data_IF_650205125331
#
_entry.id   IF_650205125331
#
_cell.length_a   1.000
_cell.length_b   1.000
_cell.length_c   1.000
_cell.angle_alpha   90.00
_cell.angle_beta   90.00
_cell.angle_gamma   90.00
#
_symmetry.space_group_name_H-M   'P 1'
#
loop_
_entity.id
_entity.type
_entity.pdbx_description
1 polymer ?
#
# COMPACT_ATOMS: atom_id res chain seq x y z
N UNK A 1 20.39 -14.16 11.33
CA UNK A 1 19.51 -12.27 10.44
C UNK A 1 18.52 -12.49 9.84
N UNK A 2 17.79 -12.28 10.24
CA UNK A 2 16.04 -12.82 9.79
C UNK A 2 16.22 -11.51 8.25
N UNK A 3 15.54 -12.26 7.15
CA UNK A 3 15.65 -11.98 6.00
C UNK A 3 14.22 -10.32 6.09
N UNK A 4 14.34 -9.17 5.51
CA UNK A 4 13.98 -8.05 5.88
C UNK A 4 12.37 -8.43 5.44
N UNK A 5 12.36 -9.23 4.17
CA UNK A 5 11.21 -9.79 3.27
C UNK A 5 10.35 -10.49 4.60
N UNK A 6 10.85 -11.18 5.08
CA UNK A 6 10.19 -12.26 5.85
C UNK A 6 9.77 -11.68 7.30
N UNK A 7 10.49 -10.84 8.07
CA UNK A 7 9.87 -10.13 8.76
C UNK A 7 9.02 -8.65 8.34
N UNK A 8 8.55 -8.44 7.36
CA UNK A 8 7.06 -7.55 6.66
C UNK A 8 6.49 -8.75 6.63
N UNK A 9 6.39 -10.08 6.21
CA UNK A 9 5.24 -10.64 5.81
C UNK A 9 4.96 -11.40 7.17
N UNK A 10 5.45 -11.66 8.58
CA UNK A 10 5.22 -12.07 9.65
C UNK A 10 4.42 -11.10 10.44
N UNK A 11 4.98 -9.26 10.19
CA UNK A 11 3.86 -8.75 10.74
C UNK A 11 3.01 -7.99 9.84
N UNK A 12 3.15 -8.38 8.63
CA UNK A 12 1.44 -8.24 8.02
C UNK A 12 0.37 -9.75 8.57
N UNK A 13 1.11 -10.23 8.59
CA UNK A 13 0.34 -12.08 9.10
C UNK A 13 -0.72 -11.36 10.43
N UNK A 14 0.40 -11.02 11.60
CA UNK A 14 0.06 -10.93 12.75
C UNK A 14 -0.79 -9.81 13.03
N UNK A 15 -2.02 -9.15 12.02
CA UNK A 15 -2.94 -7.72 11.78
C UNK A 15 -3.90 -8.43 12.23
N UNK A 16 -4.23 -7.26 13.82
CA UNK A 16 -5.48 -7.34 14.41
C UNK A 16 -6.72 -7.06 13.04
N UNK A 17 -7.72 -7.73 13.46
CA UNK A 17 -8.67 -6.73 12.50
C UNK A 17 -9.53 -5.68 12.90
N UNK A 18 -9.34 -5.75 13.95
CA UNK A 18 -9.72 -4.27 15.29
C UNK A 18 -8.62 -2.66 15.12
N UNK A 19 -7.68 -2.99 14.06
CA UNK A 19 -7.19 -1.63 14.47
C UNK A 19 -6.91 -1.54 13.05
N UNK A 20 -6.28 -0.25 12.43
CA UNK A 20 -5.61 0.36 11.31
C UNK A 20 -4.10 0.31 11.41
N UNK A 21 -3.50 -0.51 10.81
CA UNK A 21 -1.99 -0.78 10.97
C UNK A 21 -0.88 0.05 9.81
N UNK A 22 -0.17 0.74 9.71
CA UNK A 22 0.85 1.65 9.25
C UNK A 22 2.18 1.20 9.27
N UNK A 23 2.84 0.60 8.68
CA UNK A 23 3.69 0.24 8.47
C UNK A 23 5.01 0.92 7.80
N UNK A 24 5.83 2.04 7.97
CA UNK A 24 6.93 2.71 7.49
C UNK A 24 7.96 1.44 7.04
N UNK A 25 8.55 1.85 5.84
CA UNK A 25 9.45 1.00 5.45
C UNK A 25 10.67 2.25 4.87
N UNK A 26 11.52 2.20 6.45
CA UNK A 26 12.64 3.28 5.89
C UNK A 26 13.78 3.03 5.26
N UNK A 27 14.69 3.49 4.16
CA UNK A 27 16.33 3.32 4.06
C UNK A 27 16.34 4.00 3.68
N UNK A 28 17.84 4.41 2.95
CA UNK A 28 18.16 5.58 2.01
C UNK A 28 18.00 5.13 0.85
N UNK A 29 17.90 5.97 -0.20
CA UNK A 29 17.27 6.38 -1.33
C UNK A 29 18.38 5.31 -2.40
N UNK A 30 18.06 4.16 -3.27
CA UNK A 30 18.52 4.23 -3.99
C UNK A 30 19.27 1.89 -2.99
N UNK A 31 18.74 2.01 -1.97
CA UNK A 31 18.79 1.00 -1.04
C UNK A 31 17.76 -0.40 -1.41
N UNK A 32 16.92 -0.23 -2.77
CA UNK A 32 16.17 -0.95 -3.29
C UNK A 32 14.70 -1.20 -2.43
N UNK A 33 14.03 -0.25 -1.93
CA UNK A 33 12.60 -0.86 -1.25
C UNK A 33 11.84 -0.74 -2.45
N UNK A 34 11.50 -0.10 -3.72
CA UNK A 34 10.70 -0.41 -4.44
C UNK A 34 11.16 -1.66 -5.17
N UNK A 35 12.42 -2.60 -5.22
CA UNK A 35 12.64 -3.89 -5.70
C UNK A 35 12.34 -4.70 -4.30
N UNK A 36 12.76 -4.70 -3.27
CA UNK A 36 11.69 -5.24 -1.83
C UNK A 36 10.18 -5.73 -2.24
N UNK A 37 9.16 -4.35 -2.45
CA UNK A 37 7.50 -4.05 -2.34
C UNK A 37 7.89 -4.97 -3.32
N UNK A 38 8.32 -5.47 -4.80
CA UNK A 38 7.44 -5.72 -6.07
C UNK A 38 7.83 -6.98 -5.50
N UNK A 39 9.44 -7.44 -4.78
CA UNK A 39 9.56 -9.09 -4.18
C UNK A 39 8.27 -9.71 -3.41
N UNK A 40 7.69 -8.97 -2.11
CA UNK A 40 7.24 -9.13 -1.49
C UNK A 40 5.58 -9.31 -1.70
N UNK A 41 5.31 -8.37 -3.24
CA UNK A 41 4.44 -8.23 -4.02
C UNK A 41 4.39 -9.59 -4.65
N UNK A 42 4.84 -10.15 -5.30
CA UNK A 42 5.10 -11.34 -6.28
C UNK A 42 5.32 -12.78 -5.30
N UNK A 43 5.90 -12.74 -3.76
CA UNK A 43 5.59 -13.66 -3.11
C UNK A 43 4.61 -13.82 -2.19
N UNK A 44 4.03 -12.92 -2.32
CA UNK A 44 2.62 -13.00 -1.48
C UNK A 44 1.41 -13.31 -2.40
N UNK A 45 1.61 -12.98 -3.92
CA UNK A 45 0.99 -13.09 -5.28
C UNK A 45 0.83 -15.00 -4.90
N UNK A 46 2.17 -15.89 -5.36
CA UNK A 46 2.20 -16.71 -4.87
C UNK A 46 1.67 -17.25 -3.70
N UNK A 47 1.59 -17.17 -2.52
CA UNK A 47 1.04 -17.52 -1.83
C UNK A 47 -0.55 -17.85 -1.57
N UNK A 48 -0.83 -16.47 -2.50
CA UNK A 48 -2.46 -16.41 -2.84
C UNK A 48 -2.94 -17.35 -3.52
N UNK A 49 -2.51 -17.76 -4.77
CA UNK A 49 -2.02 -18.69 -5.75
C UNK A 49 -2.31 -20.20 -4.83
N UNK A 50 -1.42 -20.35 -4.01
CA UNK A 50 -0.95 -21.90 -3.12
C UNK A 50 -2.12 -21.59 -2.22
N UNK A 51 -3.29 -20.85 -2.23
CA UNK A 51 -4.33 -20.77 -1.17
C UNK A 51 -3.23 -21.21 0.13
N UNK A 52 -2.37 -20.03 0.81
CA UNK A 52 -1.28 -20.20 1.23
C UNK A 52 -1.71 -18.76 2.56
N UNK A 53 -2.29 -17.42 1.85
CA UNK A 53 -3.02 -16.63 2.38
C UNK A 53 -4.18 -15.89 1.59
N UNK A 54 -4.72 -14.99 2.27
CA UNK A 54 -6.38 -14.54 1.69
C UNK A 54 -5.75 -13.18 1.50
N UNK A 55 -5.08 -12.60 1.21
CA UNK A 55 -4.45 -11.10 1.27
C UNK A 55 -3.37 -11.18 -0.27
N UNK A 56 -3.61 -9.84 -0.92
CA UNK A 56 -2.70 -9.71 -1.87
C UNK A 56 -1.99 -8.34 -1.68
N UNK A 57 -0.84 -7.89 -1.83
CA UNK A 57 -0.03 -6.60 -1.93
C UNK A 57 -0.33 -6.07 -3.19
N UNK A 58 -0.53 -4.66 -2.60
CA UNK A 58 -0.58 -3.91 -3.71
C UNK A 58 0.45 -2.82 -4.07
N UNK A 59 1.75 -2.91 -4.65
CA UNK A 59 2.98 -1.54 -4.69
C UNK A 59 1.80 -0.67 -5.65
N UNK A 60 1.24 0.98 -4.97
CA UNK A 60 0.98 2.06 -5.32
C UNK A 60 2.21 3.09 -5.75
N UNK A 61 2.58 3.54 -6.78
CA UNK A 61 3.73 4.16 -7.01
C UNK A 61 3.50 5.54 -7.01
N UNK A 62 3.79 6.19 -6.16
CA UNK A 62 3.18 7.36 -5.72
C UNK A 62 4.46 8.78 -6.09
N UNK A 63 5.58 8.25 -7.07
CA UNK A 63 6.48 9.21 -7.23
C UNK A 63 6.72 9.56 -8.94
N UNK A 64 6.43 10.36 -9.12
CA UNK A 64 6.16 11.25 -10.40
C UNK A 64 4.88 12.02 -11.02
N UNK A 65 4.00 11.82 -10.11
CA UNK A 65 2.55 12.14 -10.05
C UNK A 65 2.43 13.68 -10.05
N UNK A 66 2.38 14.83 -10.56
CA UNK A 66 2.20 15.81 -10.09
C UNK A 66 0.68 16.53 -9.33
N UNK A 67 0.50 16.69 -8.30
CA UNK A 67 -0.68 17.65 -7.22
C UNK A 67 -1.53 16.22 -7.60
N UNK A 68 -2.21 15.23 -7.18
CA UNK A 68 -3.20 14.31 -6.72
C UNK A 68 -3.35 13.92 -5.47
N UNK A 69 -4.59 13.95 -5.53
CA UNK A 69 -5.42 13.47 -4.42
C UNK A 69 -5.02 12.00 -4.36
N UNK A 70 -4.97 11.53 -2.95
CA UNK A 70 -4.22 10.36 -2.67
C UNK A 70 -5.61 8.95 -3.40
N UNK A 71 -6.93 8.87 -3.55
CA UNK A 71 -7.94 8.76 -4.22
C UNK A 71 -7.85 8.63 -5.76
N UNK A 72 -7.34 9.44 -6.37
CA UNK A 72 -6.45 9.72 -7.61
C UNK A 72 -5.43 9.04 -8.07
N UNK A 73 -4.37 9.09 -7.63
CA UNK A 73 -3.25 8.11 -7.50
C UNK A 73 -3.57 6.39 -7.41
N UNK A 74 -4.61 6.05 -6.39
CA UNK A 74 -5.02 4.71 -5.98
C UNK A 74 -5.87 4.30 -7.63
N UNK A 75 -6.92 4.71 -7.51
CA UNK A 75 -7.77 4.70 -9.31
C UNK A 75 -7.27 4.81 -9.82
N UNK A 76 -6.04 5.58 -10.55
CA UNK A 76 -4.87 5.93 -11.57
C UNK A 76 -4.11 4.70 -11.76
N UNK A 77 -3.83 3.98 -10.18
CA UNK A 77 -2.91 2.84 -10.14
C UNK A 77 -3.82 1.53 -10.73
N UNK A 78 -5.32 1.81 -10.12
CA UNK A 78 -5.87 0.56 -10.23
C UNK A 78 -6.63 0.44 -11.98
N UNK A 79 -6.76 1.26 -12.48
CA UNK A 79 -6.76 0.85 -13.81
C UNK A 79 -6.27 1.34 -14.99
N UNK A 80 -5.07 2.33 -14.74
CA UNK A 80 -4.00 2.13 -15.85
C UNK A 80 -2.90 0.92 -15.53
N UNK A 81 -2.27 0.61 -14.17
CA UNK A 81 -1.51 -1.05 -14.19
C UNK A 81 -2.16 -2.48 -14.41
N UNK A 82 -3.38 -2.21 -13.36
CA UNK A 82 -4.40 -3.45 -13.28
C UNK A 82 -5.08 -3.76 -14.42
N UNK A 83 -5.94 -2.79 -14.52
CA UNK A 83 -6.63 -3.05 -15.89
C UNK A 83 -7.99 -3.64 -15.25
N UNK A 84 -8.32 -2.83 -13.78
CA UNK A 84 -9.67 -3.73 -13.59
C UNK A 84 -10.85 -2.99 -13.63
N UNK A 85 -11.40 -2.63 -14.71
CA UNK A 85 -12.50 -1.59 -15.06
C UNK A 85 -13.74 -1.84 -13.53
N UNK A 86 -14.28 -0.94 -13.52
CA UNK A 86 -15.43 -0.93 -12.60
C UNK A 86 -14.77 -0.72 -11.43
N UNK A 87 -13.33 -0.94 -10.91
CA UNK A 87 -13.06 -0.83 -9.32
C UNK A 87 -13.35 0.41 -8.98
N UNK A 88 -13.48 1.39 -8.20
CA UNK A 88 -13.61 2.16 -7.72
C UNK A 88 -12.84 2.35 -6.46
N UNK A 89 -12.76 3.64 -5.70
CA UNK A 89 -11.92 4.03 -4.89
C UNK A 89 -12.94 3.18 -3.47
N UNK A 90 -14.14 3.71 -3.39
CA UNK A 90 -14.65 2.32 -2.51
C UNK A 90 -14.25 0.89 -2.39
N UNK A 91 -14.66 0.80 -3.46
CA UNK A 91 -14.33 -1.03 -3.53
C UNK A 91 -13.06 -1.27 -3.04
N UNK A 92 -12.19 0.16 -3.53
CA UNK A 92 -10.45 -0.35 -2.69
C UNK A 92 -10.66 -0.06 -1.59
N UNK A 93 -11.05 0.35 -1.00
CA UNK A 93 -11.22 0.62 0.88
C UNK A 93 -11.89 -0.12 1.07
N UNK A 94 -12.63 -0.96 0.88
CA UNK A 94 -13.60 -2.47 1.41
C UNK A 94 -12.74 -3.49 1.50
N UNK A 95 -11.77 -3.62 0.39
CA UNK A 95 -10.81 -4.78 0.07
C UNK A 95 -9.59 -4.43 0.84
N UNK A 96 -9.73 -3.39 1.23
CA UNK A 96 -8.87 -2.75 2.77
C UNK A 96 -8.80 -3.15 3.79
N UNK A 97 -10.05 -2.92 3.99
CA UNK A 97 -11.12 -3.07 5.30
C UNK A 97 -10.92 -4.51 5.88
N UNK A 98 -11.50 -5.25 4.43
CA UNK A 98 -11.43 -6.84 4.90
C UNK A 98 -10.44 -7.55 4.91
N UNK A 99 -9.05 -7.04 5.07
CA UNK A 99 -7.63 -7.27 4.57
C UNK A 99 -7.59 -7.87 3.48
N UNK A 100 -7.80 -8.03 2.54
CA UNK A 100 -7.85 -8.42 1.23
C UNK A 100 -6.83 -8.02 0.63
N UNK A 101 -6.90 -6.36 0.71
CA UNK A 101 -5.71 -5.72 -0.74
C UNK A 101 -5.02 -5.08 1.13
N UNK A 102 -3.54 -5.12 0.82
CA UNK A 102 -2.65 -4.40 1.76
C UNK A 102 -1.75 -3.44 0.94
N UNK A 103 -2.06 -2.11 0.98
CA UNK A 103 -1.95 -1.10 -0.29
C UNK A 103 -0.41 -0.84 0.41
N UNK A 104 0.66 -1.24 -0.64
CA UNK A 104 1.98 -0.67 -0.40
C UNK A 104 2.22 0.22 -0.89
N UNK A 105 2.33 1.99 -0.67
CA UNK A 105 2.67 3.35 -0.88
C UNK A 105 4.09 3.32 -1.17
N UNK A 106 4.83 3.75 -2.43
CA UNK A 106 6.51 3.65 -2.73
C UNK A 106 6.51 5.15 -3.43
N UNK A 107 7.26 5.45 -2.71
CA UNK A 107 7.78 7.03 -2.72
C UNK A 107 7.04 7.94 -1.93
N UNK A 108 6.85 7.51 -1.07
CA UNK A 108 5.58 8.46 -0.07
C UNK A 108 6.45 9.70 0.16
N UNK A 109 7.69 9.40 0.34
CA UNK A 109 8.56 10.87 0.71
C UNK A 109 8.67 12.14 -0.47
N UNK A 110 8.35 11.31 -1.49
CA UNK A 110 8.29 12.19 -2.75
C UNK A 110 6.98 13.36 -2.52
N UNK A 111 5.91 12.56 -2.22
CA UNK A 111 5.01 13.79 -1.47
C UNK A 111 5.68 14.43 -0.96
N UNK A 112 5.99 14.96 -0.03
CA UNK A 112 6.47 15.83 0.97
C UNK A 112 7.69 17.17 0.57
N UNK A 113 8.15 16.64 -0.49
CA UNK A 113 8.82 17.28 -1.55
C UNK A 113 8.26 18.46 -2.55
N UNK A 114 7.30 17.40 -3.36
CA UNK A 114 6.62 18.26 -4.24
C UNK A 114 4.97 19.22 -3.60
N UNK A 115 4.64 18.87 -2.30
CA UNK A 115 3.49 19.32 -1.97
C UNK A 115 4.07 20.44 -0.40
N UNK A 116 3.15 21.17 0.04
CA UNK A 116 3.40 21.71 1.41
C UNK A 116 3.12 20.20 2.58
N UNK A 117 4.40 19.91 3.14
CA UNK A 117 4.36 19.25 4.26
C UNK A 117 3.00 18.78 5.00
N UNK A 118 2.33 20.07 5.15
CA UNK A 118 0.76 19.07 5.65
C UNK A 118 -0.24 18.42 5.10
N UNK A 119 -0.08 19.00 3.65
CA UNK A 119 -1.04 17.98 2.73
C UNK A 119 -1.10 17.02 2.55
N UNK A 120 0.25 16.15 2.39
CA UNK A 120 0.34 15.03 2.54
C UNK A 120 0.05 14.07 3.87
N UNK A 121 0.43 15.06 4.81
CA UNK A 121 0.27 13.93 5.97
C UNK A 121 -1.82 13.93 6.34
N UNK A 122 -2.17 15.74 5.72
CA UNK A 122 -3.70 15.37 5.57
C UNK A 122 -4.26 14.42 4.70
N UNK A 123 -3.78 13.77 3.69
CA UNK A 123 -3.98 13.42 2.57
C UNK A 123 -3.82 11.47 2.99
N UNK A 124 -3.00 11.25 4.09
CA UNK A 124 -3.01 10.03 4.59
C UNK A 124 -3.78 10.11 5.80
N UNK A 125 -4.04 10.93 6.54
CA UNK A 125 -4.57 11.10 7.68
C UNK A 125 -6.50 10.58 7.12
N UNK A 126 -6.71 11.49 5.92
CA UNK A 126 -7.68 10.92 5.28
C UNK A 126 -8.11 10.10 4.58
N UNK A 127 -7.43 9.42 4.15
CA UNK A 127 -7.37 7.75 3.54
C UNK A 127 -7.57 6.81 5.06
N UNK A 128 -6.65 6.99 6.35
CA UNK A 128 -7.02 6.37 7.45
C UNK A 128 -8.15 6.30 8.22
N UNK A 129 -8.69 8.08 7.82
CA UNK A 129 -9.99 8.41 8.49
C UNK A 129 -11.35 6.86 7.69
N UNK A 130 -10.97 6.65 6.54
CA UNK A 130 -11.92 5.97 5.60
C UNK A 130 -11.66 4.71 5.96
N UNK A 131 -10.94 4.48 6.53
CA UNK A 131 -10.76 2.92 7.01
C UNK A 131 -11.71 2.76 8.22
N UNK A 132 -11.88 3.76 9.14
CA UNK A 132 -12.37 3.62 10.65
C UNK A 132 -11.79 2.88 11.09
N UNK A 133 -10.62 2.42 11.34
CA UNK A 133 -9.97 1.54 12.24
C UNK A 133 -10.33 0.12 11.81
N UNK A 134 -10.81 0.01 10.73
CA UNK A 134 -10.97 -1.32 9.80
C UNK A 134 -9.58 -1.67 8.69
N UNK A 135 -8.82 -2.60 9.06
CA UNK A 135 -7.91 -2.30 7.47
C UNK A 135 -6.35 -2.62 7.80
#
# INVERSE_FOLDING_TARGET
VRDALQEIIDQLDDRSALASYVMYLTSDAGEGKTTLLNYLAKTQAKKYLERKSNWLLLPIPLAGRPFLRFDDIIISSLMNRLRFPHFFFDSFIELVKMGAIVPAFDGFEEMFIESSTGEAISALANLLNKLSSEG
#
